data_IF_713494323032
#
_entry.id   IF_713494323032
#
_cell.length_a   1.000
_cell.length_b   1.000
_cell.length_c   1.000
_cell.angle_alpha   90.00
_cell.angle_beta   90.00
_cell.angle_gamma   90.00
#
_symmetry.space_group_name_H-M   'P 1'
#
loop_
_entity.id
_entity.type
_entity.pdbx_description
1 polymer ?
#
# COMPACT_ATOMS: atom_id res chain seq x y z
N UNK A 1 -25.02 19.93 -10.18
CA UNK A 1 -24.97 19.40 -8.83
C UNK A 1 -25.52 17.80 -8.53
N UNK A 2 -26.15 17.27 -9.90
CA UNK A 2 -26.33 16.10 -10.39
C UNK A 2 -24.95 15.42 -10.11
N UNK A 3 -23.80 15.47 -11.03
CA UNK A 3 -22.82 15.23 -10.97
C UNK A 3 -22.01 14.28 -9.96
N UNK A 4 -22.59 15.99 -8.39
CA UNK A 4 -22.01 15.24 -6.96
C UNK A 4 -22.18 14.56 -6.56
N UNK A 5 -23.78 14.18 -6.69
CA UNK A 5 -24.95 13.46 -5.90
C UNK A 5 -24.45 11.66 -6.94
N UNK A 6 -24.01 11.87 -8.07
CA UNK A 6 -23.65 10.68 -8.71
C UNK A 6 -22.16 10.29 -8.72
N UNK A 7 -21.42 10.58 -8.54
CA UNK A 7 -20.39 10.39 -8.17
C UNK A 7 -20.58 9.73 -6.48
N UNK A 8 -20.83 10.49 -5.75
CA UNK A 8 -21.02 10.32 -4.02
C UNK A 8 -21.42 9.02 -3.56
N UNK A 9 -22.60 8.47 -4.57
CA UNK A 9 -23.64 6.96 -4.65
C UNK A 9 -22.10 6.34 -5.40
N UNK A 10 -21.76 6.78 -6.32
CA UNK A 10 -20.74 5.69 -7.11
C UNK A 10 -19.37 5.20 -5.94
N UNK A 11 -19.22 6.29 -4.90
CA UNK A 11 -17.92 5.83 -4.48
C UNK A 11 -18.65 4.71 -2.76
N UNK A 12 -19.82 5.43 -2.60
CA UNK A 12 -20.31 4.56 -1.29
C UNK A 12 -20.96 2.94 -1.88
N UNK A 13 -20.56 2.72 -3.26
CA UNK A 13 -20.83 1.09 -3.74
C UNK A 13 -19.81 0.68 -4.22
N UNK A 14 -18.96 1.29 -4.69
CA UNK A 14 -17.81 0.83 -5.35
C UNK A 14 -16.28 1.26 -4.27
N UNK A 15 -16.21 1.38 -3.53
CA UNK A 15 -14.94 1.74 -1.99
C UNK A 15 -15.62 1.70 -0.84
N UNK A 16 -14.40 1.71 0.05
CA UNK A 16 -15.15 1.87 1.26
C UNK A 16 -15.75 3.34 2.52
N UNK A 17 -16.12 4.40 1.20
CA UNK A 17 -16.32 5.84 1.67
C UNK A 17 -18.16 5.42 2.20
N UNK A 18 -18.23 5.75 3.05
CA UNK A 18 -19.52 6.01 3.81
C UNK A 18 -19.92 7.61 4.39
N UNK A 19 -20.84 8.23 4.09
CA UNK A 19 -20.83 9.17 4.20
C UNK A 19 -21.26 9.74 5.91
N UNK A 20 -21.09 8.89 6.41
CA UNK A 20 -21.73 8.41 8.26
C UNK A 20 -19.82 8.40 8.86
N UNK A 21 -18.79 8.12 8.16
CA UNK A 21 -17.33 8.34 8.84
C UNK A 21 -16.94 9.90 8.90
N UNK A 22 -16.58 9.61 9.61
CA UNK A 22 -15.75 11.18 10.05
C UNK A 22 -14.59 11.38 8.96
N UNK A 23 -14.37 12.55 8.26
CA UNK A 23 -13.45 12.66 7.73
C UNK A 23 -12.44 14.09 7.71
N UNK A 24 -11.65 13.48 8.61
CA UNK A 24 -10.44 14.38 8.95
C UNK A 24 -9.89 15.22 8.15
N UNK A 25 -9.26 15.88 7.91
CA UNK A 25 -8.66 16.92 7.23
C UNK A 25 -6.95 16.62 6.58
N UNK A 26 -7.01 15.30 5.82
CA UNK A 26 -5.36 15.18 5.76
C UNK A 26 -4.98 16.16 4.55
N UNK A 27 -3.46 16.55 4.73
CA UNK A 27 -2.79 17.04 3.23
C UNK A 27 -2.50 16.16 2.78
N UNK A 28 -3.06 16.45 1.28
CA UNK A 28 -2.52 15.74 0.26
C UNK A 28 -1.51 16.36 -0.99
N UNK A 29 -0.54 15.93 -1.38
CA UNK A 29 -0.21 16.88 -2.28
C UNK A 29 0.36 15.67 -3.58
N UNK A 30 0.57 16.41 -4.49
CA UNK A 30 0.99 15.86 -5.80
C UNK A 30 2.70 15.82 -5.95
N UNK A 31 3.48 15.38 -6.37
CA UNK A 31 4.78 15.51 -7.32
C UNK A 31 4.85 15.11 -8.58
N UNK A 32 4.88 14.92 -9.62
CA UNK A 32 4.69 14.82 -11.00
C UNK A 32 6.23 15.42 -12.08
N UNK A 33 6.83 14.64 -13.06
CA UNK A 33 7.63 15.16 -13.63
C UNK A 33 6.18 15.27 -15.01
N UNK A 34 7.11 17.11 -15.78
CA UNK A 34 6.17 17.26 -16.52
C UNK A 34 6.70 16.61 -18.03
N UNK A 35 7.99 16.17 -17.99
CA UNK A 35 8.27 15.21 -18.96
C UNK A 35 7.87 13.92 -19.06
N UNK A 36 7.15 13.32 -18.26
CA UNK A 36 7.01 11.79 -18.12
C UNK A 36 7.55 11.14 -17.72
N UNK A 37 9.09 11.24 -17.46
CA UNK A 37 10.57 10.94 -17.05
C UNK A 37 10.28 10.32 -15.59
N UNK A 38 10.45 8.50 -15.15
CA UNK A 38 10.43 7.91 -14.17
C UNK A 38 11.97 8.54 -13.73
N UNK A 39 11.82 9.52 -12.07
CA UNK A 39 13.23 9.73 -12.07
C UNK A 39 13.25 9.45 -10.31
N UNK A 40 13.93 8.97 -9.56
CA UNK A 40 14.37 9.12 -8.12
C UNK A 40 14.00 10.39 -7.71
N UNK A 41 14.75 11.79 -8.33
CA UNK A 41 14.06 12.99 -7.61
C UNK A 41 12.77 13.35 -7.53
N UNK A 42 11.65 12.72 -8.60
CA UNK A 42 10.70 12.79 -7.91
C UNK A 42 10.06 12.42 -6.71
N UNK A 43 10.61 11.21 -6.34
CA UNK A 43 10.33 10.37 -5.01
C UNK A 43 10.80 11.87 -4.02
N UNK A 44 11.93 12.21 -3.87
CA UNK A 44 13.13 12.92 -3.32
C UNK A 44 11.75 14.40 -2.57
N UNK A 45 11.66 14.81 -3.78
CA UNK A 45 10.53 16.07 -3.78
C UNK A 45 9.03 15.78 -3.31
N UNK A 46 9.15 14.48 -2.83
CA UNK A 46 7.94 14.17 -2.61
C UNK A 46 7.69 13.78 -1.19
N UNK A 47 9.10 13.81 -0.57
CA UNK A 47 9.83 13.11 0.95
C UNK A 47 9.59 14.91 1.51
N UNK A 48 10.51 15.39 0.56
CA UNK A 48 10.91 17.13 1.02
C UNK A 48 9.44 17.76 1.35
N UNK A 49 8.33 17.82 0.21
CA UNK A 49 7.09 18.14 0.70
C UNK A 49 6.43 17.16 1.48
N UNK A 50 6.38 16.13 2.11
CA UNK A 50 6.01 15.47 3.12
C UNK A 50 6.66 16.08 4.30
N UNK A 51 7.49 16.34 4.75
CA UNK A 51 8.28 17.07 5.59
C UNK A 51 8.06 18.48 6.00
N UNK A 52 7.93 19.08 4.63
CA UNK A 52 7.71 20.80 4.43
C UNK A 52 5.94 20.96 5.48
N UNK A 53 5.34 20.05 5.35
CA UNK A 53 4.18 20.08 6.18
C UNK A 53 4.27 19.82 7.22
N UNK A 54 5.14 19.11 7.91
CA UNK A 54 5.12 18.43 9.19
C UNK A 54 4.31 19.51 10.65
N UNK A 55 4.41 20.53 10.26
CA UNK A 55 3.77 21.33 10.76
C UNK A 55 2.35 21.42 11.50
N UNK A 56 1.26 20.83 10.43
CA UNK A 56 0.33 20.46 10.17
C UNK A 56 -0.39 19.23 10.65
N UNK A 57 0.47 18.49 11.38
CA UNK A 57 0.59 16.92 12.19
C UNK A 57 0.47 17.37 13.59
N UNK A 58 -0.48 16.84 13.76
CA UNK A 58 -0.86 16.47 15.76
C UNK A 58 0.09 15.54 16.14
N UNK A 59 0.97 15.66 17.30
CA UNK A 59 1.91 14.78 18.09
C UNK A 59 1.24 14.82 19.76
N UNK A 60 1.31 13.80 19.83
CA UNK A 60 0.37 13.04 20.89
C UNK A 60 1.26 13.42 22.29
N UNK A 61 1.22 13.39 23.54
CA UNK A 61 1.62 13.33 24.45
C UNK A 61 2.94 13.27 25.21
N UNK A 62 3.13 12.04 24.19
CA UNK A 62 4.75 12.01 24.30
C UNK A 62 5.81 12.28 23.62
N UNK A 63 5.18 13.28 22.98
CA UNK A 63 6.25 14.33 22.18
C UNK A 63 6.98 13.73 20.59
N UNK A 64 6.56 11.92 20.66
CA UNK A 64 7.28 11.79 18.93
C UNK A 64 5.84 11.13 18.64
N UNK A 65 4.67 10.64 18.90
CA UNK A 65 3.36 9.74 18.44
C UNK A 65 2.58 10.83 17.89
N UNK A 66 2.47 11.03 16.28
CA UNK A 66 1.82 11.78 15.53
C UNK A 66 1.05 11.41 14.51
N UNK A 67 0.22 11.89 13.91
CA UNK A 67 -0.49 11.45 12.64
C UNK A 67 0.24 10.35 11.74
N UNK A 68 -0.48 9.82 11.36
CA UNK A 68 0.06 8.69 10.06
C UNK A 68 0.87 9.91 8.69
N UNK A 69 1.86 9.35 8.07
CA UNK A 69 2.51 9.89 7.09
C UNK A 69 3.21 8.75 6.06
N UNK A 70 2.48 8.85 4.84
CA UNK A 70 2.91 8.33 3.62
C UNK A 70 3.11 8.86 2.39
N UNK A 71 3.71 7.89 1.63
CA UNK A 71 3.90 8.64 0.22
C UNK A 71 3.95 7.26 -0.92
N UNK A 72 2.82 7.55 -1.82
CA UNK A 72 2.44 6.42 -2.75
C UNK A 72 3.68 6.82 -4.13
N UNK A 73 4.23 5.97 -4.24
CA UNK A 73 5.06 5.76 -5.55
C UNK A 73 4.24 4.76 -6.89
N UNK A 74 5.13 5.07 -8.04
CA UNK A 74 4.98 3.72 -8.35
C UNK A 74 6.11 2.52 -8.50
N UNK A 75 5.60 0.91 -8.68
CA UNK A 75 5.92 0.05 -8.51
C UNK A 75 7.47 0.27 -9.06
N UNK A 76 8.75 -0.28 -8.64
CA UNK A 76 10.12 -0.23 -9.09
C UNK A 76 10.09 -1.36 -9.82
N UNK A 77 9.75 -2.41 -10.86
CA UNK A 77 10.15 -3.38 -11.30
C UNK A 77 10.94 -4.07 -11.03
N UNK A 78 12.31 -3.28 -11.23
CA UNK A 78 13.70 -4.18 -11.14
C UNK A 78 13.85 -4.59 -9.94
N UNK A 79 13.31 -3.90 -8.97
CA UNK A 79 13.34 -4.06 -7.24
C UNK A 79 12.47 -4.81 -7.03
N UNK A 80 11.14 -5.21 -7.37
CA UNK A 80 10.82 -6.53 -7.30
C UNK A 80 10.61 -7.64 -7.80
N UNK A 81 11.64 -7.30 -8.89
CA UNK A 81 11.91 -8.64 -9.60
C UNK A 81 12.72 -9.25 -9.06
N UNK A 82 13.86 -8.76 -8.56
CA UNK A 82 14.71 -9.00 -7.36
C UNK A 82 14.06 -10.01 -6.32
N UNK A 83 12.98 -9.49 -5.57
CA UNK A 83 12.56 -9.78 -4.55
C UNK A 83 12.07 -11.02 -4.92
N UNK A 84 11.46 -11.23 -6.13
CA UNK A 84 10.33 -12.38 -6.27
C UNK A 84 11.77 -13.55 -6.74
N UNK A 85 12.88 -13.12 -7.46
CA UNK A 85 14.06 -14.40 -7.55
C UNK A 85 13.97 -14.79 -6.46
N UNK A 86 14.63 -14.08 -5.42
CA UNK A 86 14.67 -14.39 -3.93
C UNK A 86 13.61 -15.14 -3.14
N UNK A 87 12.32 -15.47 -3.37
CA UNK A 87 11.22 -16.33 -3.09
C UNK A 87 11.79 -17.85 -3.91
N UNK A 88 12.22 -18.07 -5.32
CA UNK A 88 12.29 -18.80 -6.01
C UNK A 88 11.86 -18.74 -6.73
N UNK A 89 10.79 -18.13 -7.40
CA UNK A 89 9.95 -17.74 -8.76
C UNK A 89 10.89 -17.04 -9.74
N UNK A 90 10.80 -17.19 -10.65
CA UNK A 90 10.70 -16.62 -12.06
C UNK A 90 9.60 -15.84 -12.60
N UNK A 91 9.77 -14.03 -12.41
CA UNK A 91 8.79 -12.92 -12.84
C UNK A 91 9.04 -13.40 -14.08
N UNK A 92 7.35 -13.53 -14.92
CA UNK A 92 7.32 -13.26 -16.07
C UNK A 92 7.32 -11.92 -16.45
N UNK A 93 8.04 -11.78 -17.84
CA UNK A 93 8.42 -10.45 -18.20
C UNK A 93 7.57 -9.69 -18.51
N UNK A 94 6.02 -10.03 -18.98
CA UNK A 94 5.38 -9.41 -19.98
C UNK A 94 3.95 -9.22 -18.78
N UNK A 95 3.98 -9.53 -17.71
CA UNK A 95 3.03 -9.64 -16.09
C UNK A 95 3.29 -8.28 -15.54
N UNK A 96 2.39 -7.55 -14.93
CA UNK A 96 2.27 -6.59 -13.96
C UNK A 96 2.35 -7.38 -12.72
N UNK A 97 3.72 -6.85 -12.08
CA UNK A 97 3.45 -6.92 -10.92
C UNK A 97 2.58 -6.29 -10.05
N UNK A 98 1.82 -6.86 -9.41
CA UNK A 98 1.57 -5.94 -7.93
C UNK A 98 1.81 -6.39 -6.96
N UNK A 99 1.86 -5.32 -5.78
CA UNK A 99 2.28 -5.33 -4.53
C UNK A 99 1.21 -5.11 -3.47
N UNK A 100 1.24 -5.79 -2.48
CA UNK A 100 -0.19 -5.63 -1.36
C UNK A 100 0.38 -5.19 0.15
N UNK A 101 0.43 -3.90 0.35
CA UNK A 101 0.99 -3.82 1.61
C UNK A 101 -0.16 -3.96 2.90
N UNK A 102 0.21 -4.94 3.32
CA UNK A 102 -0.47 -6.07 4.37
C UNK A 102 0.04 -5.34 5.99
N UNK A 103 -1.01 -5.03 7.07
CA UNK A 103 -0.59 -4.97 8.68
C UNK A 103 -1.17 -5.79 9.21
N UNK A 104 -0.06 -6.50 9.69
CA UNK A 104 -0.34 -8.05 10.46
C UNK A 104 -0.70 -7.90 12.08
N UNK A 105 -0.89 -7.92 13.34
CA UNK A 105 -1.03 -8.71 14.55
C UNK A 105 0.89 -8.82 14.43
N UNK A 106 1.15 -8.21 15.78
CA UNK A 106 2.75 -7.56 15.61
C UNK A 106 3.23 -9.09 16.46
N UNK A 107 2.41 -10.06 17.14
CA UNK A 107 3.25 -10.73 18.49
C UNK A 107 2.37 -12.29 18.13
N UNK A 108 1.08 -11.88 17.52
CA UNK A 108 0.48 -13.33 17.33
C UNK A 108 0.78 -13.44 16.16
N UNK A 109 1.72 -15.11 16.13
CA UNK A 109 2.38 -15.77 14.98
C UNK A 109 0.71 -16.59 13.93
N UNK A 110 0.00 -17.31 14.68
CA UNK A 110 -1.05 -18.07 14.66
C UNK A 110 -1.94 -17.05 13.80
N UNK A 111 -2.15 -15.62 14.33
CA UNK A 111 -3.41 -15.08 13.78
C UNK A 111 -2.96 -14.40 12.29
N UNK A 112 -1.16 -14.30 11.87
CA UNK A 112 -0.28 -13.72 11.01
C UNK A 112 -0.65 -14.64 9.92
N UNK A 113 -0.59 -15.90 10.23
CA UNK A 113 -1.18 -16.55 9.49
C UNK A 113 -1.78 -17.45 8.84
N UNK A 114 -3.27 -16.69 10.02
CA UNK A 114 -4.60 -17.13 9.60
C UNK A 114 -5.03 -16.18 8.03
N UNK A 115 -4.35 -14.75 8.39
CA UNK A 115 -4.48 -13.60 8.39
C UNK A 115 -3.98 -13.42 6.33
N UNK A 116 -2.76 -14.42 6.30
CA UNK A 116 -1.86 -14.79 5.19
C UNK A 116 -2.72 -15.32 4.47
N UNK A 117 -3.33 -16.27 4.79
CA UNK A 117 -4.46 -17.40 4.20
C UNK A 117 -5.37 -17.25 3.88
N UNK A 118 -6.13 -16.27 4.33
CA UNK A 118 -7.32 -15.78 4.24
C UNK A 118 -7.32 -14.62 2.86
N UNK A 119 -5.84 -13.71 2.39
CA UNK A 119 -5.01 -13.15 1.84
C UNK A 119 -5.11 -13.71 0.49
N UNK A 120 -4.44 -14.75 0.86
CA UNK A 120 -4.04 -15.89 -0.16
C UNK A 120 -5.21 -16.37 -1.03
N UNK A 121 -6.28 -16.90 -0.03
CA UNK A 121 -7.42 -17.57 -0.44
C UNK A 121 -8.30 -16.53 -1.55
N UNK A 122 -8.36 -15.45 -1.05
CA UNK A 122 -9.03 -14.21 -1.86
C UNK A 122 -8.44 -13.89 -2.85
N UNK A 123 -7.02 -13.73 -2.93
CA UNK A 123 -6.16 -13.45 -4.21
C UNK A 123 -6.12 -14.71 -5.40
N UNK A 124 -6.50 -16.14 -4.97
CA UNK A 124 -6.58 -17.14 -5.81
C UNK A 124 -8.11 -17.29 -6.39
N UNK A 125 -8.84 -16.94 -5.35
CA UNK A 125 -10.14 -16.85 -6.34
C UNK A 125 -10.72 -15.93 -6.95
N UNK A 126 -9.79 -14.71 -7.22
CA UNK A 126 -9.76 -13.38 -8.49
C UNK A 126 -8.81 -14.10 -9.77
N UNK A 127 -7.59 -15.32 -9.11
CA UNK A 127 -7.26 -15.70 -10.29
C UNK A 127 -5.78 -14.72 -10.18
N UNK A 128 -5.24 -14.11 -9.00
CA UNK A 128 -3.94 -13.53 -9.09
C UNK A 128 -3.20 -14.75 -8.45
N UNK A 129 -1.57 -14.70 -9.30
CA UNK A 129 -0.23 -15.51 -8.45
C UNK A 129 0.41 -14.53 -7.43
N UNK A 130 0.59 -15.54 -6.36
CA UNK A 130 1.23 -14.90 -5.57
C UNK A 130 2.47 -15.45 -5.22
N UNK A 131 3.53 -14.90 -5.28
CA UNK A 131 5.33 -14.72 -5.72
C UNK A 131 5.54 -15.49 -4.26
N UNK A 132 4.72 -14.30 -3.12
CA UNK A 132 5.11 -14.75 -1.52
C UNK A 132 5.14 -13.50 -0.90
N UNK A 133 5.58 -13.73 0.02
CA UNK A 133 5.75 -12.22 1.19
C UNK A 133 6.88 -11.98 1.37
N UNK A 134 7.00 -10.61 1.73
CA UNK A 134 8.55 -10.00 2.50
C UNK A 134 7.94 -9.17 3.64
N UNK A 135 8.81 -9.50 4.60
CA UNK A 135 8.81 -8.19 5.85
C UNK A 135 9.02 -7.13 4.91
N UNK A 136 8.49 -6.17 5.63
CA UNK A 136 9.44 -4.99 5.21
C UNK A 136 10.08 -4.29 6.27
N UNK A 137 11.25 -3.75 6.11
CA UNK A 137 12.21 -3.13 6.89
C UNK A 137 11.65 -2.14 7.27
N UNK A 138 11.94 -1.72 9.10
CA UNK A 138 10.90 -0.89 9.75
C UNK A 138 12.04 -0.49 10.68
N UNK A 139 12.07 0.57 11.37
CA UNK A 139 12.68 1.47 12.17
C UNK A 139 12.00 1.63 13.71
N UNK A 140 11.89 0.98 14.61
CA UNK A 140 11.03 1.04 15.43
C UNK A 140 11.40 2.55 16.57
N UNK A 141 12.85 2.69 16.23
CA UNK A 141 13.28 3.49 17.56
C UNK A 141 12.87 4.77 17.08
N UNK A 142 12.85 5.32 16.06
CA UNK A 142 11.74 6.48 16.03
C UNK A 142 10.75 6.86 16.28
N UNK A 143 10.05 5.69 16.64
CA UNK A 143 8.35 5.84 17.14
C UNK A 143 8.48 6.31 18.41
N UNK A 144 7.12 6.66 18.68
CA UNK A 144 6.45 7.58 20.21
C UNK A 144 5.89 6.05 20.82
N UNK A 145 5.86 6.37 22.04
CA UNK A 145 5.75 5.28 23.46
C UNK A 145 4.07 4.58 22.67
N UNK A 146 3.67 5.52 22.21
CA UNK A 146 1.66 5.69 22.10
C UNK A 146 1.91 5.08 20.68
N UNK A 147 2.22 5.28 19.75
CA UNK A 147 2.73 4.51 18.05
C UNK A 147 3.43 3.33 18.25
N UNK A 148 4.08 2.81 19.04
CA UNK A 148 4.93 1.27 18.78
C UNK A 148 4.00 0.62 19.69
N UNK A 149 2.89 0.85 20.63
CA UNK A 149 1.98 0.38 21.29
C UNK A 149 1.09 -0.38 20.47
N UNK A 150 0.31 0.02 19.34
CA UNK A 150 -0.39 -0.31 18.44
C UNK A 150 0.34 -0.42 16.97
N UNK A 151 1.76 -0.38 16.76
CA UNK A 151 2.76 -0.39 15.53
C UNK A 151 2.26 -2.25 15.16
N UNK A 152 1.51 -2.26 13.58
CA UNK A 152 1.59 -3.56 13.30
C UNK A 152 2.74 -4.54 13.05
N UNK A 153 2.87 -5.41 12.59
CA UNK A 153 3.66 -5.88 11.88
C UNK A 153 3.08 -5.67 10.20
N UNK A 154 4.63 -5.13 9.58
CA UNK A 154 4.47 -4.63 8.13
C UNK A 154 4.78 -5.94 7.36
N UNK A 155 3.97 -6.26 6.39
CA UNK A 155 4.22 -7.43 5.05
C UNK A 155 4.08 -6.66 3.62
N UNK A 156 4.54 -7.10 2.90
CA UNK A 156 4.10 -7.14 1.45
C UNK A 156 3.67 -8.56 0.58
N UNK A 157 2.76 -8.57 0.42
CA UNK A 157 2.47 -9.71 -0.69
C UNK A 157 3.34 -9.37 -2.08
N UNK A 158 3.87 -10.23 -2.61
CA UNK A 158 4.41 -10.13 -3.83
C UNK A 158 3.39 -10.70 -4.77
N UNK A 159 2.38 -10.18 -5.67
CA UNK A 159 1.34 -10.44 -6.73
C UNK A 159 1.34 -10.54 -7.89
N UNK A 160 0.89 -11.14 -9.02
CA UNK A 160 0.99 -11.59 -10.17
C UNK A 160 -0.50 -11.27 -11.26
N UNK A 161 -0.68 -10.51 -11.67
CA UNK A 161 -1.99 -10.44 -12.07
C UNK A 161 -1.99 -11.64 -13.50
N UNK A 162 -2.70 -12.46 -13.63
CA UNK A 162 -2.70 -13.59 -14.50
C UNK A 162 -3.87 -12.78 -14.86
N UNK A 163 -3.58 -12.52 -16.41
CA UNK A 163 -4.33 -11.80 -17.46
C UNK A 163 -5.56 -13.24 -17.94
N UNK A 164 -6.84 -12.72 -17.81
CA UNK A 164 -7.78 -13.63 -18.12
C UNK A 164 -7.54 -14.39 -19.61
N UNK A 165 -7.81 -15.91 -19.27
CA UNK A 165 -7.49 -16.34 -20.87
C UNK A 165 -9.08 -15.97 -21.52
N UNK A 166 -8.32 -15.21 -22.28
CA UNK A 166 -9.58 -14.71 -23.87
C UNK A 166 -9.97 -16.03 -23.66
N UNK A 167 -10.92 -16.21 -23.67
CA UNK A 167 -11.98 -17.71 -24.11
C UNK A 167 -11.75 -16.86 -25.61
N UNK A 168 -11.41 -17.67 -26.33
CA UNK A 168 -11.71 -18.03 -27.91
C UNK A 168 -12.65 -18.43 -27.66
N UNK A 169 -13.40 -17.33 -28.58
CA UNK A 169 -14.46 -17.69 -28.89
C UNK A 169 -15.07 -18.62 -30.43
N UNK A 170 -14.56 -20.09 -30.38
CA UNK A 170 -14.63 -20.62 -31.25
C UNK A 170 -16.34 -20.30 -32.05
#
# INVERSE_FOLDING_TARGET
MDTYKKNKSLLERTHNYKSDMEHDACGVGLIASTNGKKTRKVVEYGIEALKAIWHRGAVDADGKSGDGAGIQIEIAPEFFKEKILATGHTPDDNNRICVGMVFLPRTDYSEQEKCREIIESALLEGNYYIYGWRQVPINPSVLGKTADQSRPEIALSLIHISEPTRLESI
#
